data_IF_466194288103
#
_entry.id   IF_466194288103
#
_cell.length_a   1.000
_cell.length_b   1.000
_cell.length_c   1.000
_cell.angle_alpha   90.00
_cell.angle_beta   90.00
_cell.angle_gamma   90.00
#
_symmetry.space_group_name_H-M   'P 1'
#
loop_
_entity.id
_entity.type
_entity.pdbx_description
1 polymer ?
#
# COMPACT_ATOMS: atom_id res chain seq x y z
N UNK A 1 -21.27 16.48 -15.41
CA UNK A 1 -22.54 15.61 -15.77
C UNK A 1 -22.03 14.50 -14.04
N UNK A 2 -23.79 14.52 -13.76
CA UNK A 2 -23.72 13.43 -12.89
C UNK A 2 -23.79 11.91 -12.93
N UNK A 3 -23.37 11.33 -11.96
CA UNK A 3 -23.26 10.19 -12.61
C UNK A 3 -24.73 9.26 -13.17
N UNK A 4 -25.88 9.98 -13.07
CA UNK A 4 -27.05 9.76 -13.44
C UNK A 4 -27.05 10.10 -14.64
N UNK A 5 -26.55 11.08 -15.54
CA UNK A 5 -26.60 11.07 -16.73
C UNK A 5 -25.67 9.95 -17.89
N UNK A 6 -24.96 9.38 -17.30
CA UNK A 6 -24.21 8.40 -17.58
C UNK A 6 -25.20 7.36 -17.86
N UNK A 7 -25.64 6.75 -16.85
CA UNK A 7 -27.14 5.99 -16.55
C UNK A 7 -27.91 5.74 -17.62
N UNK A 8 -28.38 6.98 -17.98
CA UNK A 8 -29.62 7.00 -18.94
C UNK A 8 -29.23 6.80 -20.04
N UNK A 9 -28.04 6.92 -20.77
CA UNK A 9 -27.43 6.82 -22.20
C UNK A 9 -27.39 5.35 -22.74
N UNK A 10 -27.66 4.37 -21.36
CA UNK A 10 -26.88 2.89 -21.75
C UNK A 10 -28.12 2.24 -21.92
N UNK A 11 -28.93 1.80 -22.69
CA UNK A 11 -30.39 0.56 -23.27
C UNK A 11 -29.58 -0.71 -23.55
N UNK A 12 -28.59 -1.30 -22.60
CA UNK A 12 -28.97 -2.79 -22.79
C UNK A 12 -28.82 -3.66 -21.72
N UNK A 13 -28.20 -4.97 -21.61
CA UNK A 13 -28.79 -5.81 -19.85
C UNK A 13 -27.94 -4.96 -18.73
N UNK A 14 -29.16 -5.60 -17.57
CA UNK A 14 -28.88 -5.07 -16.33
C UNK A 14 -27.24 -4.88 -16.03
N UNK A 15 -26.60 -6.42 -16.30
CA UNK A 15 -25.33 -6.78 -15.66
C UNK A 15 -24.12 -5.40 -17.05
N UNK A 16 -24.83 -5.23 -17.97
CA UNK A 16 -23.65 -4.18 -18.47
C UNK A 16 -24.01 -2.99 -18.63
N UNK A 17 -24.53 -2.30 -18.18
CA UNK A 17 -25.28 -1.23 -17.13
C UNK A 17 -24.42 -1.39 -15.55
N UNK A 18 -24.78 -2.27 -14.80
CA UNK A 18 -24.30 -2.61 -13.59
C UNK A 18 -22.48 -2.45 -13.74
N UNK A 19 -21.55 -2.78 -14.34
CA UNK A 19 -20.45 -2.42 -14.58
C UNK A 19 -19.90 -1.19 -15.37
N UNK A 20 -20.69 -0.65 -16.04
CA UNK A 20 -20.29 0.66 -16.45
C UNK A 20 -20.50 2.00 -15.33
N UNK A 21 -21.79 1.87 -14.25
CA UNK A 21 -22.01 2.19 -13.42
C UNK A 21 -21.08 2.40 -12.27
N UNK A 22 -20.43 1.28 -11.84
CA UNK A 22 -19.55 1.08 -11.12
C UNK A 22 -18.14 1.78 -11.16
N UNK A 23 -17.62 1.91 -12.77
CA UNK A 23 -16.29 3.11 -12.92
C UNK A 23 -16.63 4.20 -12.66
N UNK A 24 -17.94 4.38 -13.15
CA UNK A 24 -18.11 5.97 -12.23
C UNK A 24 -18.04 6.44 -10.88
N UNK A 25 -18.74 5.33 -10.27
CA UNK A 25 -18.37 5.36 -8.68
C UNK A 25 -16.82 5.30 -7.91
N UNK A 26 -16.11 5.23 -8.39
CA UNK A 26 -14.31 5.00 -7.94
C UNK A 26 -13.81 6.34 -7.92
N UNK A 27 -14.13 7.07 -8.25
CA UNK A 27 -13.23 8.24 -8.26
C UNK A 27 -12.94 8.92 -6.97
N UNK A 28 -14.21 8.28 -5.84
CA UNK A 28 -13.82 8.73 -4.32
C UNK A 28 -12.54 8.10 -4.11
N UNK A 29 -12.78 7.16 -4.07
CA UNK A 29 -11.95 5.47 -4.01
C UNK A 29 -10.04 6.05 -4.47
N UNK A 30 -10.06 6.01 -5.34
CA UNK A 30 -8.94 6.90 -6.03
C UNK A 30 -8.36 7.99 -5.88
N UNK A 31 -9.25 8.98 -5.00
CA UNK A 31 -9.06 9.70 -4.53
C UNK A 31 -8.55 9.96 -2.99
N UNK A 32 -9.12 9.09 -2.62
CA UNK A 32 -8.70 8.37 -1.08
C UNK A 32 -7.13 7.95 -1.22
N UNK A 33 -7.03 6.88 -2.33
CA UNK A 33 -5.66 6.50 -2.56
C UNK A 33 -4.72 7.83 -2.27
N UNK A 34 -4.84 8.23 -3.44
CA UNK A 34 -3.95 9.71 -3.42
C UNK A 34 -3.85 10.34 -2.24
N UNK A 35 -5.21 10.78 -1.35
CA UNK A 35 -4.59 11.44 0.01
C UNK A 35 -4.13 10.43 1.14
N UNK A 36 -4.72 9.07 1.03
CA UNK A 36 -3.59 8.76 1.50
C UNK A 36 -2.42 8.42 1.38
N UNK A 37 -1.64 8.26 0.80
CA UNK A 37 -0.27 8.38 -0.23
C UNK A 37 0.39 10.23 0.07
N UNK A 38 -0.34 11.12 0.22
CA UNK A 38 -0.14 11.98 0.43
C UNK A 38 0.55 12.34 1.78
N UNK A 39 -0.42 11.74 2.70
CA UNK A 39 -0.33 11.88 4.32
C UNK A 39 1.09 11.07 4.69
N UNK A 40 1.24 9.29 3.51
CA UNK A 40 2.39 8.99 3.64
C UNK A 40 4.09 9.88 3.52
N UNK A 41 3.57 10.94 2.23
CA UNK A 41 4.91 11.51 2.48
C UNK A 41 4.89 12.15 3.58
N UNK A 42 3.88 13.10 3.92
CA UNK A 42 4.33 13.80 5.21
C UNK A 42 4.81 12.71 6.25
N UNK A 43 4.23 12.14 7.20
CA UNK A 43 4.93 10.81 7.35
C UNK A 43 6.39 10.63 7.42
N UNK A 44 6.72 10.23 6.15
CA UNK A 44 7.74 9.70 5.56
C UNK A 44 9.28 10.50 6.09
N UNK A 45 8.68 11.74 5.72
CA UNK A 45 9.37 13.38 5.57
C UNK A 45 9.70 13.26 6.67
N UNK A 46 8.92 13.70 7.59
CA UNK A 46 9.01 13.88 9.23
C UNK A 46 10.16 13.46 9.87
N UNK A 47 10.13 11.76 9.51
CA UNK A 47 10.92 10.98 10.22
C UNK A 47 12.22 10.22 9.59
N UNK A 48 12.31 10.59 8.32
CA UNK A 48 13.61 10.55 7.53
C UNK A 48 14.51 11.74 8.48
N UNK A 49 13.88 12.63 8.07
CA UNK A 49 14.52 14.17 8.51
C UNK A 49 15.01 14.16 9.15
N UNK A 50 14.48 13.86 10.41
CA UNK A 50 14.81 13.68 12.15
C UNK A 50 15.43 12.77 12.58
N UNK A 51 15.43 11.64 11.41
CA UNK A 51 16.33 10.25 12.01
C UNK A 51 17.82 10.85 11.38
N UNK A 52 17.91 11.71 10.50
CA UNK A 52 19.30 11.91 9.87
C UNK A 52 20.01 13.03 10.68
N UNK A 53 18.91 14.00 11.54
CA UNK A 53 19.19 15.15 12.48
C UNK A 53 20.19 14.66 13.91
N UNK A 54 18.80 13.64 14.41
CA UNK A 54 18.77 12.66 15.60
C UNK A 54 20.35 12.12 16.03
N UNK A 55 20.95 12.36 16.95
CA UNK A 55 22.18 11.60 17.24
C UNK A 55 21.77 11.72 19.12
N UNK A 56 21.84 10.17 19.16
CA UNK A 56 21.60 9.56 20.76
C UNK A 56 22.22 7.77 20.30
N UNK A 57 23.45 7.76 21.81
CA UNK A 57 24.08 6.65 21.42
C UNK A 57 25.57 6.69 20.47
N UNK A 58 26.27 6.14 20.61
CA UNK A 58 26.94 5.66 19.74
C UNK A 58 28.38 4.50 20.00
N UNK A 59 29.81 4.42 18.91
CA UNK A 59 30.49 3.66 19.21
C UNK A 59 31.28 3.24 20.36
N UNK A 60 31.58 4.92 20.78
CA UNK A 60 32.15 5.13 22.40
C UNK A 60 31.34 6.11 23.23
N UNK A 61 32.27 6.33 24.29
CA UNK A 61 31.69 7.69 24.89
C UNK A 61 32.05 8.96 24.62
N UNK A 62 31.14 9.46 25.07
CA UNK A 62 31.22 11.36 23.95
C UNK A 62 30.87 11.23 22.59
N UNK A 63 30.54 9.93 21.58
CA UNK A 63 30.76 10.22 20.03
C UNK A 63 29.34 9.65 19.99
N UNK A 64 27.83 10.60 19.39
CA UNK A 64 27.08 10.29 19.39
C UNK A 64 26.60 10.26 18.05
N UNK A 65 25.80 9.07 17.35
CA UNK A 65 25.57 9.02 15.86
C UNK A 65 24.29 9.49 15.70
N UNK A 66 23.85 9.82 14.21
CA UNK A 66 23.06 10.07 14.06
C UNK A 66 21.65 8.66 13.98
N UNK A 67 20.81 8.61 14.69
CA UNK A 67 20.00 7.19 14.59
C UNK A 67 19.60 7.19 13.50
N UNK A 68 19.67 7.16 12.32
CA UNK A 68 19.88 6.62 11.06
C UNK A 68 20.69 6.09 10.44
N UNK A 69 21.90 5.84 11.41
CA UNK A 69 23.01 4.52 11.18
C UNK A 69 22.91 3.53 11.63
N UNK A 70 21.81 3.75 12.81
CA UNK A 70 21.19 2.08 13.47
C UNK A 70 20.93 1.34 12.47
N UNK A 71 20.92 -0.09 12.23
CA UNK A 71 20.41 -1.38 11.10
C UNK A 71 18.89 -1.72 11.64
N UNK A 72 18.60 -1.06 12.95
CA UNK A 72 17.40 -1.27 13.49
C UNK A 72 16.20 0.26 12.53
N UNK A 73 17.17 1.29 12.85
CA UNK A 73 16.46 2.51 12.59
C UNK A 73 16.10 2.62 10.81
N UNK A 74 17.21 2.21 10.27
CA UNK A 74 17.00 1.70 8.31
C UNK A 74 15.97 0.86 8.32
N UNK A 75 15.33 -0.49 8.84
CA UNK A 75 14.98 -1.79 8.97
C UNK A 75 13.59 -1.43 9.57
N UNK A 76 13.45 0.03 10.20
CA UNK A 76 11.75 0.44 10.17
C UNK A 76 11.53 1.54 8.92
N UNK A 77 12.29 2.31 8.68
CA UNK A 77 12.16 3.51 7.51
C UNK A 77 12.32 3.09 5.93
N UNK A 78 13.70 2.20 5.81
CA UNK A 78 13.52 2.30 4.06
C UNK A 78 12.95 1.59 4.02
N UNK A 79 11.61 0.26 4.20
CA UNK A 79 10.76 -0.58 4.11
C UNK A 79 9.66 0.80 3.65
N UNK A 80 9.39 1.12 4.58
CA UNK A 80 8.48 2.36 4.20
C UNK A 80 8.69 3.32 3.06
N UNK A 81 9.69 3.80 3.08
CA UNK A 81 10.27 4.46 1.69
C UNK A 81 9.46 3.73 -0.04
N UNK A 82 10.23 2.31 0.41
CA UNK A 82 9.84 1.52 -0.35
C UNK A 82 8.18 1.34 -0.59
N UNK A 83 7.54 1.15 0.45
CA UNK A 83 5.96 1.03 0.31
C UNK A 83 5.45 2.51 -0.55
N UNK A 84 6.20 4.05 -0.28
CA UNK A 84 5.96 4.91 -0.81
C UNK A 84 5.82 5.01 -2.47
N UNK A 85 6.89 4.71 -2.63
CA UNK A 85 7.47 4.64 -4.50
C UNK A 85 6.37 3.83 -5.05
N UNK A 86 6.03 2.18 -4.16
CA UNK A 86 4.98 1.23 -5.09
C UNK A 86 4.05 1.53 -4.86
N UNK A 87 3.20 2.25 -3.97
CA UNK A 87 2.03 2.36 -3.96
C UNK A 87 1.46 3.60 -3.95
N UNK A 88 2.69 4.62 -4.08
CA UNK A 88 2.19 5.81 -4.67
C UNK A 88 2.34 5.41 -6.58
N UNK A 89 2.87 4.73 -7.38
CA UNK A 89 3.02 3.94 -8.75
C UNK A 89 1.61 3.51 -8.69
N UNK A 90 1.25 2.63 -8.04
CA UNK A 90 -0.02 1.71 -8.25
C UNK A 90 -1.01 3.25 -8.11
N UNK A 91 -1.16 3.94 -7.09
CA UNK A 91 -2.37 4.98 -6.86
C UNK A 91 -2.68 5.65 -8.10
N UNK A 92 -1.80 6.07 -8.22
CA UNK A 92 -1.02 6.65 -10.33
C UNK A 92 -1.44 6.32 -11.22
N UNK A 93 -1.50 5.14 -11.23
CA UNK A 93 -1.56 3.88 -12.44
C UNK A 93 -2.86 3.86 -12.49
N UNK A 94 -3.70 3.61 -11.10
CA UNK A 94 -5.04 3.34 -11.06
C UNK A 94 -6.08 4.62 -11.25
N UNK A 95 -5.49 5.92 -11.19
CA UNK A 95 -5.75 6.97 -11.79
C UNK A 95 -5.54 7.36 -12.97
N UNK A 96 -4.74 6.85 -13.81
CA UNK A 96 -4.88 7.12 -15.51
C UNK A 96 -5.35 6.00 -15.90
N UNK A 97 -5.37 4.24 -15.12
CA UNK A 97 -7.01 3.90 -15.66
C UNK A 97 -8.54 4.64 -15.45
N UNK A 98 -8.66 5.21 -14.39
CA UNK A 98 -9.86 6.08 -14.33
C UNK A 98 -10.01 6.95 -15.43
N UNK A 99 -9.35 7.99 -15.81
CA UNK A 99 -8.96 8.77 -16.52
C UNK A 99 -9.58 8.36 -18.10
N UNK A 100 -8.77 7.31 -18.39
CA UNK A 100 -8.61 6.79 -19.51
C UNK A 100 -10.36 6.01 -19.97
N UNK A 101 -10.90 5.26 -18.65
CA UNK A 101 -12.40 5.17 -18.67
C UNK A 101 -13.16 6.15 -18.86
N UNK A 102 -13.26 7.37 -18.63
CA UNK A 102 -13.80 8.62 -18.72
C UNK A 102 -13.88 9.25 -19.71
N UNK A 103 -12.88 9.07 -20.29
CA UNK A 103 -12.32 9.85 -21.68
C UNK A 103 -13.18 9.01 -22.43
N UNK A 104 -13.08 7.71 -22.79
CA UNK A 104 -13.62 6.49 -23.66
C UNK A 104 -15.32 6.76 -23.42
N UNK A 105 -15.81 6.87 -22.02
CA UNK A 105 -17.25 7.03 -22.25
C UNK A 105 -17.90 7.84 -22.56
N UNK A 106 -17.20 9.19 -22.61
CA UNK A 106 -17.70 10.53 -23.31
C UNK A 106 -17.36 10.13 -24.86
N UNK A 107 -16.37 9.54 -25.32
CA UNK A 107 -16.71 9.19 -27.13
C UNK A 107 -17.00 8.40 -27.27
N UNK A 108 -17.85 7.48 -26.50
CA UNK A 108 -18.12 5.48 -27.05
C UNK A 108 -19.29 5.71 -27.81
N UNK A 109 -19.26 4.65 -28.67
CA UNK A 109 -20.37 4.40 -29.78
C UNK A 109 -20.91 3.15 -29.10
N UNK A 110 -22.05 2.03 -29.94
CA UNK A 110 -22.21 0.94 -29.59
C UNK A 110 -21.27 0.15 -29.47
N UNK A 111 -20.33 0.04 -30.60
CA UNK A 111 -19.04 -0.79 -30.29
C UNK A 111 -18.55 -0.76 -28.68
N UNK A 112 -18.10 0.63 -28.39
CA UNK A 112 -17.30 0.20 -26.90
C UNK A 112 -18.32 -0.09 -26.15
N UNK A 113 -19.38 -0.41 -25.61
CA UNK A 113 -20.39 -0.86 -24.87
C UNK A 113 -19.47 -2.10 -23.96
N UNK A 114 -19.18 -3.06 -24.50
CA UNK A 114 -18.70 -3.95 -23.93
C UNK A 114 -17.66 -3.44 -23.29
N UNK A 115 -16.67 -2.78 -24.27
CA UNK A 115 -15.33 -3.24 -23.30
C UNK A 115 -15.18 -2.11 -22.13
N UNK A 116 -16.45 -1.00 -21.81
CA UNK A 116 -16.60 0.16 -20.96
C UNK A 116 -17.14 -0.84 -19.69
N UNK A 117 -17.95 -1.52 -20.14
CA UNK A 117 -18.71 -2.65 -18.86
C UNK A 117 -17.48 -3.41 -18.00
N UNK A 118 -16.17 -3.95 -19.53
CA UNK A 118 -15.22 -4.59 -18.43
C UNK A 118 -14.03 -3.63 -17.50
N UNK A 119 -13.81 -2.63 -18.57
CA UNK A 119 -13.11 -1.31 -17.72
C UNK A 119 -13.64 -0.87 -16.55
N UNK A 120 -14.62 -0.69 -16.93
CA UNK A 120 -15.67 -0.90 -15.30
C UNK A 120 -16.10 -1.22 -14.16
N UNK A 121 -15.84 -2.58 -14.53
CA UNK A 121 -15.75 -3.52 -13.40
C UNK A 121 -14.40 -3.92 -12.66
N UNK A 122 -13.19 -3.87 -13.62
CA UNK A 122 -11.87 -3.77 -13.32
C UNK A 122 -11.35 -2.60 -12.37
N UNK A 123 -11.80 -1.23 -12.95
CA UNK A 123 -11.72 -0.36 -11.77
C UNK A 123 -11.96 -0.01 -10.46
N UNK A 124 -13.62 -0.99 -10.81
CA UNK A 124 -14.27 -0.95 -9.24
C UNK A 124 -13.20 -1.95 -8.30
N UNK A 125 -13.01 -2.90 -8.87
CA UNK A 125 -11.80 -3.90 -8.18
C UNK A 125 -10.86 -3.26 -7.90
N UNK A 126 -9.89 -3.18 -8.53
CA UNK A 126 -8.65 -1.97 -8.58
C UNK A 126 -8.90 -0.64 -7.51
N UNK A 127 -9.91 0.26 -7.45
CA UNK A 127 -9.87 1.31 -6.72
C UNK A 127 -10.24 0.42 -5.39
N UNK A 128 -11.28 -0.79 -5.09
CA UNK A 128 -11.51 -0.93 -4.06
C UNK A 128 -10.42 -1.40 -2.99
N UNK A 129 -9.82 -2.18 -4.13
CA UNK A 129 -8.36 -2.88 -3.53
C UNK A 129 -7.69 -1.78 -3.07
N UNK A 130 -7.03 -0.86 -4.06
CA UNK A 130 -6.12 -0.22 -3.70
C UNK A 130 -6.15 0.87 -2.84
N UNK A 131 -7.35 1.40 -2.66
CA UNK A 131 -8.07 2.35 -1.66
C UNK A 131 -8.07 1.66 -0.01
N UNK A 132 -7.99 0.21 0.07
CA UNK A 132 -7.87 -0.78 1.32
C UNK A 132 -6.11 -0.68 1.52
N UNK A 133 -5.31 -1.03 0.96
CA UNK A 133 -4.23 -1.36 1.03
C UNK A 133 -3.32 0.13 1.12
N UNK A 134 -3.22 1.11 0.49
CA UNK A 134 -3.19 2.12 0.46
C UNK A 134 -3.44 3.24 1.90
N UNK A 135 -4.50 3.21 2.39
CA UNK A 135 -5.17 3.30 3.99
C UNK A 135 -4.26 2.48 4.72
N UNK A 136 -4.52 1.51 4.66
CA UNK A 136 -3.71 0.53 5.66
C UNK A 136 -2.31 0.71 5.70
N UNK A 137 -1.72 1.18 5.18
CA UNK A 137 -0.44 1.33 4.72
C UNK A 137 0.09 2.33 5.15
N UNK A 138 -0.51 3.73 4.95
CA UNK A 138 -0.63 4.74 5.52
C UNK A 138 -0.63 4.90 6.82
N UNK A 139 -2.25 4.07 7.14
CA UNK A 139 -2.00 4.11 9.11
C UNK A 139 -0.74 3.49 9.73
N UNK A 140 -0.68 2.44 9.65
CA UNK A 140 0.86 1.46 9.93
C UNK A 140 1.94 2.34 9.81
N UNK A 141 2.16 2.66 8.58
CA UNK A 141 3.11 3.54 8.42
C UNK A 141 3.84 5.19 9.01
N UNK A 142 2.51 5.85 9.06
CA UNK A 142 2.36 6.80 10.05
C UNK A 142 2.49 7.01 11.24
N UNK A 143 2.37 5.52 12.54
CA UNK A 143 2.48 5.49 13.43
C UNK A 143 3.67 4.62 13.30
N UNK A 144 4.67 3.89 13.01
CA UNK A 144 5.92 3.87 12.42
C UNK A 144 6.75 4.77 12.51
N UNK A 145 6.42 6.15 11.72
CA UNK A 145 7.16 6.81 11.70
C UNK A 145 7.31 7.94 12.99
N UNK A 146 6.11 7.85 13.61
CA UNK A 146 6.14 8.50 15.16
C UNK A 146 6.81 7.87 15.83
N UNK A 147 6.48 6.28 15.93
CA UNK A 147 7.93 5.87 17.35
C UNK A 147 8.70 5.88 16.68
N UNK A 148 9.21 6.07 15.47
CA UNK A 148 10.82 6.12 14.90
C UNK A 148 11.51 7.41 15.33
N UNK A 149 10.75 8.58 15.48
CA UNK A 149 11.06 10.36 16.51
C UNK A 149 11.41 10.11 17.71
N UNK A 150 10.94 8.94 18.37
CA UNK A 150 10.68 8.65 20.00
C UNK A 150 9.83 9.74 20.45
N UNK A 151 10.21 10.58 21.78
CA UNK A 151 9.53 11.04 22.40
C UNK A 151 8.79 12.29 22.03
N UNK A 152 9.62 12.79 20.53
CA UNK A 152 9.31 14.21 20.42
C UNK A 152 8.58 13.64 18.63
N UNK A 153 8.27 12.75 18.71
CA UNK A 153 7.20 12.30 17.67
C UNK A 153 5.71 12.06 18.14
N UNK A 154 5.84 12.53 19.83
CA UNK A 154 4.22 12.56 20.28
C UNK A 154 4.04 14.31 20.51
N UNK A 155 4.95 14.97 19.76
CA UNK A 155 4.86 16.90 20.70
C UNK A 155 3.56 16.76 19.42
N UNK A 156 3.13 17.36 19.45
CA UNK A 156 1.69 18.52 18.34
C UNK A 156 2.38 18.38 17.39
N UNK A 157 3.60 19.36 17.56
CA UNK A 157 4.24 20.13 16.99
C UNK A 157 5.00 19.65 15.87
N UNK A 158 4.89 17.79 15.96
CA UNK A 158 5.51 16.78 15.09
C UNK A 158 4.63 16.67 13.96
N UNK A 159 3.64 17.10 13.97
CA UNK A 159 2.23 16.89 12.89
C UNK A 159 1.49 15.33 13.37
N UNK A 160 2.38 14.06 13.39
CA UNK A 160 2.17 12.83 13.23
C UNK A 160 0.79 12.64 14.03
N UNK A 161 0.16 13.46 15.31
CA UNK A 161 -0.77 12.88 15.44
C UNK A 161 -1.99 13.55 14.56
N UNK A 162 -2.18 14.57 14.08
CA UNK A 162 -2.72 15.27 12.92
C UNK A 162 -3.06 14.41 11.38
N UNK A 163 -1.66 13.91 11.37
CA UNK A 163 -1.33 12.98 10.20
C UNK A 163 -2.46 11.87 10.47
N UNK A 164 -2.32 11.35 11.69
CA UNK A 164 -3.12 10.07 11.89
C UNK A 164 -4.57 10.34 11.62
N UNK A 165 -4.38 11.26 12.44
CA UNK A 165 -6.19 11.87 12.58
C UNK A 165 -6.81 11.86 11.33
N UNK A 166 -6.11 12.34 10.28
CA UNK A 166 -6.75 12.93 9.11
C UNK A 166 -6.60 11.51 7.93
N UNK A 167 -5.86 10.28 8.19
CA UNK A 167 -5.60 9.05 7.78
C UNK A 167 -7.26 8.37 8.11
N UNK A 168 -7.34 7.91 9.70
CA UNK A 168 -7.84 6.89 9.80
C UNK A 168 -9.34 7.07 9.35
N UNK A 169 -10.02 8.14 8.83
CA UNK A 169 -11.39 8.20 8.25
C UNK A 169 -11.05 7.35 7.01
N UNK A 170 -9.96 7.74 6.18
CA UNK A 170 -9.74 6.76 4.78
C UNK A 170 -9.48 4.98 5.05
N UNK A 171 -9.44 4.70 6.29
CA UNK A 171 -10.04 3.24 6.58
C UNK A 171 -11.70 3.08 6.26
N UNK A 172 -12.52 3.83 6.50
CA UNK A 172 -13.55 3.80 6.59
C UNK A 172 -14.46 4.46 5.56
N UNK A 173 -14.36 5.62 5.18
CA UNK A 173 -14.98 6.52 3.91
C UNK A 173 -15.09 5.75 2.33
N UNK A 174 -15.94 6.36 1.60
CA UNK A 174 -16.22 5.46 0.37
C UNK A 174 -16.31 3.68 0.43
N UNK A 175 -16.60 2.94 1.53
CA UNK A 175 -16.88 1.66 1.97
C UNK A 175 -15.92 1.43 2.96
N UNK A 176 -15.81 0.61 3.90
CA UNK A 176 -15.08 0.07 4.99
C UNK A 176 -14.02 -1.02 4.13
N UNK A 177 -12.78 -0.94 4.60
CA UNK A 177 -11.72 -1.68 3.77
C UNK A 177 -12.26 -3.08 3.88
N UNK A 178 -12.35 -3.68 4.57
CA UNK A 178 -12.98 -5.48 5.00
C UNK A 178 -14.06 -5.56 3.72
N UNK A 179 -14.55 -5.11 3.56
CA UNK A 179 -16.37 -4.93 3.08
C UNK A 179 -15.66 -4.75 1.57
N UNK A 180 -14.64 -3.65 1.36
CA UNK A 180 -14.24 -3.54 0.02
C UNK A 180 -13.54 -4.43 -0.70
N UNK A 181 -13.11 -5.06 -0.08
CA UNK A 181 -11.95 -6.24 -0.40
C UNK A 181 -12.99 -7.55 -0.85
N UNK A 182 -14.31 -7.45 -0.67
CA UNK A 182 -14.97 -8.68 -1.77
C UNK A 182 -14.90 -8.72 -2.75
N UNK A 183 -14.95 -7.16 -3.39
CA UNK A 183 -15.04 -6.58 -4.70
C UNK A 183 -13.90 -7.27 -5.37
N UNK A 184 -12.77 -7.21 -5.25
CA UNK A 184 -11.11 -8.26 -5.30
C UNK A 184 -11.27 -9.39 -5.90
N UNK A 185 -12.05 -10.12 -4.47
CA UNK A 185 -11.87 -11.72 -5.05
C UNK A 185 -12.71 -11.93 -5.76
N UNK A 186 -14.19 -11.42 -5.60
CA UNK A 186 -15.07 -11.79 -6.68
C UNK A 186 -14.47 -11.48 -8.25
N UNK A 187 -13.96 -10.42 -8.09
CA UNK A 187 -13.67 -9.99 -9.84
C UNK A 187 -12.78 -11.08 -10.33
N UNK A 188 -11.80 -11.37 -9.36
CA UNK A 188 -11.25 -12.40 -9.71
C UNK A 188 -11.42 -13.86 -9.89
N UNK A 189 -11.99 -14.22 -8.91
CA UNK A 189 -12.79 -15.45 -9.00
C UNK A 189 -13.75 -15.65 -10.20
N UNK A 190 -14.60 -14.51 -10.59
CA UNK A 190 -15.22 -14.28 -11.60
C UNK A 190 -14.79 -14.12 -13.02
N UNK A 191 -13.56 -14.48 -12.74
CA UNK A 191 -12.80 -14.39 -14.33
C UNK A 191 -12.32 -15.55 -14.59
N UNK A 192 -11.69 -15.83 -13.15
CA UNK A 192 -11.49 -17.65 -12.80
C UNK A 192 -12.51 -18.56 -13.37
N UNK A 193 -13.85 -18.47 -12.90
CA UNK A 193 -14.47 -19.22 -13.20
C UNK A 193 -14.99 -19.19 -15.28
N UNK A 194 -14.89 -17.73 -15.44
CA UNK A 194 -14.68 -17.32 -17.06
C UNK A 194 -13.70 -18.47 -18.15
N UNK A 195 -12.43 -18.79 -17.84
CA UNK A 195 -11.66 -19.13 -18.45
C UNK A 195 -12.00 -20.98 -17.85
N UNK A 196 -12.19 -21.28 -16.63
CA UNK A 196 -11.93 -22.90 -15.85
C UNK A 196 -12.82 -23.15 -16.04
N UNK A 197 -14.40 -22.88 -16.07
CA UNK A 197 -15.46 -23.68 -15.91
C UNK A 197 -16.08 -23.16 -17.30
N UNK A 198 -15.98 -21.73 -17.66
CA UNK A 198 -17.08 -21.72 -18.72
C UNK A 198 -16.61 -21.44 -19.99
N UNK A 199 -15.47 -21.71 -20.48
CA UNK A 199 -14.25 -21.64 -21.60
C UNK A 199 -14.29 -19.77 -22.34
N UNK A 200 -14.69 -19.15 -21.46
CA UNK A 200 -14.62 -17.94 -22.10
C UNK A 200 -13.53 -16.99 -21.44
N UNK A 201 -12.91 -16.36 -22.92
CA UNK A 201 -11.56 -15.71 -22.24
C UNK A 201 -11.36 -14.31 -21.93
N UNK A 202 -10.38 -14.22 -21.06
CA UNK A 202 -10.48 -13.20 -19.79
C UNK A 202 -10.34 -11.90 -20.41
N UNK A 203 -11.65 -11.15 -20.01
CA UNK A 203 -11.33 -9.48 -20.45
C UNK A 203 -11.12 -8.53 -18.97
N UNK A 204 -10.06 -8.17 -19.55
CA UNK A 204 -9.09 -7.54 -18.38
C UNK A 204 -8.43 -6.27 -19.14
N UNK A 205 -9.23 -5.55 -19.22
CA UNK A 205 -8.88 -4.28 -20.53
C UNK A 205 -7.25 -3.59 -19.51
N UNK A 206 -7.45 -3.48 -18.64
CA UNK A 206 -5.84 -3.49 -17.91
C UNK A 206 -4.93 -4.38 -17.35
N UNK A 207 -5.04 -5.27 -18.22
CA UNK A 207 -4.28 -6.14 -17.42
C UNK A 207 -4.22 -6.99 -16.62
N UNK A 208 -4.56 -6.73 -15.14
CA UNK A 208 -4.79 -6.56 -13.80
C UNK A 208 -5.01 -8.90 -13.45
N UNK A 209 -5.80 -8.98 -14.22
CA UNK A 209 -6.70 -10.06 -14.00
C UNK A 209 -5.50 -11.30 -14.63
N UNK A 210 -4.80 -10.83 -15.89
CA UNK A 210 -4.22 -11.44 -16.81
C UNK A 210 -3.43 -12.90 -16.86
N UNK A 211 -2.42 -12.96 -15.13
CA UNK A 211 -1.69 -13.82 -14.70
C UNK A 211 -2.81 -14.89 -14.81
N UNK A 212 -4.08 -14.98 -14.93
CA UNK A 212 -4.63 -16.33 -14.70
C UNK A 212 -4.76 -17.13 -15.94
N UNK A 213 -4.54 -16.85 -16.85
CA UNK A 213 -4.01 -17.36 -18.55
C UNK A 213 -2.80 -18.27 -18.22
N UNK A 214 -1.76 -18.01 -17.42
CA UNK A 214 -0.73 -19.26 -17.04
C UNK A 214 -0.69 -19.53 -15.68
N UNK A 215 -1.40 -19.64 -15.24
CA UNK A 215 -1.86 -19.76 -13.89
C UNK A 215 -1.95 -21.84 -13.93
N UNK A 216 -2.27 -22.51 -14.86
CA UNK A 216 -1.91 -23.61 -14.51
C UNK A 216 -0.15 -24.19 -14.91
N UNK A 217 0.23 -23.46 -15.77
CA UNK A 217 1.59 -23.51 -16.01
C UNK A 217 2.45 -23.16 -14.81
N UNK A 218 2.31 -21.98 -14.57
CA UNK A 218 2.87 -21.34 -12.87
C UNK A 218 2.52 -22.76 -12.29
N UNK A 219 1.84 -22.99 -11.41
CA UNK A 219 1.60 -24.17 -10.67
C UNK A 219 1.90 -25.27 -10.60
N UNK A 220 1.82 -25.57 -11.99
CA UNK A 220 2.66 -26.75 -12.43
C UNK A 220 3.98 -26.47 -12.31
N UNK A 221 4.94 -25.98 -12.69
CA UNK A 221 5.82 -25.59 -11.57
C UNK A 221 6.55 -24.88 -10.52
N UNK A 222 6.18 -26.11 -9.10
CA UNK A 222 5.93 -25.74 -8.13
C UNK A 222 7.60 -26.20 -6.98
N UNK A 223 8.64 -25.25 -8.68
CA UNK A 223 10.28 -24.74 -7.63
C UNK A 223 10.13 -23.42 -7.11
N UNK A 224 10.38 -23.25 -6.15
CA UNK A 224 10.95 -21.93 -5.47
C UNK A 224 11.63 -21.53 -6.07
N UNK A 225 11.93 -20.26 -6.83
CA UNK A 225 12.49 -19.21 -7.70
C UNK A 225 13.94 -18.74 -6.85
N UNK A 226 13.24 -18.73 -5.28
CA UNK A 226 14.17 -17.96 -4.50
C UNK A 226 15.10 -18.78 -3.94
N UNK A 227 16.19 -18.41 -4.58
CA UNK A 227 17.85 -18.92 -4.26
C UNK A 227 18.68 -17.86 -3.69
N UNK A 228 19.76 -18.41 -3.32
CA UNK A 228 20.99 -17.13 -2.60
C UNK A 228 21.45 -16.32 -4.06
N UNK A 229 21.23 -17.00 -5.34
CA UNK A 229 21.83 -15.80 -6.27
C UNK A 229 20.22 -15.03 -7.32
N UNK A 230 19.03 -15.44 -6.36
CA UNK A 230 17.83 -14.71 -7.26
C UNK A 230 18.11 -13.36 -7.44
N UNK A 231 17.39 -12.95 -8.77
CA UNK A 231 17.57 -11.74 -9.02
C UNK A 231 15.95 -11.05 -8.83
N UNK A 232 15.99 -9.56 -8.82
CA UNK A 232 13.92 -9.39 -8.99
C UNK A 232 13.26 -10.22 -9.51
N UNK A 233 13.66 -10.55 -11.04
CA UNK A 233 12.38 -11.15 -11.71
C UNK A 233 12.27 -12.37 -10.88
N UNK A 234 13.16 -13.57 -10.34
CA UNK A 234 12.63 -14.56 -9.78
C UNK A 234 11.65 -14.35 -8.58
N UNK A 235 12.14 -12.78 -7.74
CA UNK A 235 11.07 -12.55 -6.98
C UNK A 235 9.51 -12.23 -7.17
N UNK A 236 9.80 -11.55 -8.66
CA UNK A 236 8.39 -11.02 -8.81
C UNK A 236 7.98 -12.82 -9.57
N UNK A 237 8.45 -13.78 -10.33
CA UNK A 237 7.50 -14.76 -10.50
C UNK A 237 7.27 -15.59 -9.14
N UNK A 238 7.95 -15.67 -8.10
CA UNK A 238 7.71 -16.30 -6.91
C UNK A 238 6.09 -15.41 -6.30
N UNK A 239 5.91 -13.75 -6.41
CA UNK A 239 4.89 -13.76 -6.01
C UNK A 239 3.64 -14.09 -7.00
N UNK A 240 3.95 -14.48 -8.56
CA UNK A 240 2.94 -14.51 -9.49
C UNK A 240 2.60 -16.18 -8.64
N UNK A 241 3.50 -17.07 -8.49
CA UNK A 241 3.18 -18.33 -7.98
C UNK A 241 1.82 -18.18 -6.72
N UNK A 242 2.29 -17.23 -5.50
CA UNK A 242 1.78 -16.75 -4.67
C UNK A 242 0.31 -16.85 -5.09
N UNK A 243 0.31 -15.48 -5.67
CA UNK A 243 -1.38 -15.05 -6.12
C UNK A 243 -2.07 -16.24 -7.13
N UNK A 244 -1.04 -17.19 -7.77
CA UNK A 244 -1.79 -18.50 -8.30
C UNK A 244 -2.49 -19.21 -7.62
N UNK A 245 -1.51 -19.46 -5.92
CA UNK A 245 -1.99 -20.47 -5.38
C UNK A 245 -3.25 -20.12 -4.53
N UNK A 246 -2.81 -18.55 -3.95
CA UNK A 246 -3.99 -18.00 -2.93
C UNK A 246 -5.49 -18.19 -4.00
N UNK A 247 -5.21 -18.01 -5.41
CA UNK A 247 -6.64 -18.39 -6.04
C UNK A 247 -7.20 -19.51 -6.26
N UNK A 248 -6.74 -20.58 -6.55
CA UNK A 248 -6.57 -21.78 -6.56
C UNK A 248 -7.33 -22.41 -5.07
N UNK A 249 -6.65 -22.26 -4.09
CA UNK A 249 -6.56 -22.46 -2.48
C UNK A 249 -7.91 -22.10 -2.52
N UNK A 250 -8.62 -20.59 -2.69
CA UNK A 250 -9.48 -19.80 -2.71
C UNK A 250 -10.81 -20.21 -3.64
N UNK A 251 -10.81 -20.54 -4.79
CA UNK A 251 -12.08 -21.57 -6.01
C UNK A 251 -11.84 -22.61 -4.80
N UNK A 252 -11.76 -23.69 -5.01
CA UNK A 252 -11.41 -24.72 -4.36
C UNK A 252 -12.31 -24.82 -3.03
N UNK A 253 -11.82 -23.77 -2.05
CA UNK A 253 -12.86 -23.82 -0.66
C UNK A 253 -14.68 -23.38 -0.89
N UNK A 254 -14.67 -22.74 -1.98
CA UNK A 254 -15.56 -21.76 -1.94
C UNK A 254 -16.44 -22.80 -3.25
N UNK A 255 -16.04 -24.03 -3.77
CA UNK A 255 -16.59 -25.42 -4.68
C UNK A 255 -17.18 -26.16 -3.41
N UNK A 256 -16.36 -26.44 -2.57
CA UNK A 256 -16.59 -27.41 -1.24
C UNK A 256 -17.36 -26.61 -0.77
N UNK A 257 -17.66 -25.60 -0.22
CA UNK A 257 -18.95 -24.74 0.44
C UNK A 257 -20.39 -24.69 -0.65
N UNK A 258 -19.92 -24.53 -1.86
CA UNK A 258 -21.28 -24.66 -3.24
C UNK A 258 -21.88 -25.98 -2.66
N UNK A 259 -21.22 -27.06 -2.74
CA UNK A 259 -21.09 -28.32 -2.85
C UNK A 259 -22.43 -29.01 -1.66
N UNK A 260 -22.08 -28.80 -0.69
CA UNK A 260 -22.78 -28.69 1.00
C UNK A 260 -24.06 -28.17 0.23
N UNK A 261 -25.14 -29.23 0.07
CA UNK A 261 -26.35 -29.08 -0.18
C UNK A 261 -27.25 -27.92 1.20
N UNK A 262 -26.81 -27.27 1.98
CA UNK A 262 -27.39 -26.68 3.40
C UNK A 262 -27.12 -24.92 3.35
N UNK A 263 -26.09 -24.77 2.18
CA UNK A 263 -25.57 -23.77 1.86
C UNK A 263 -25.80 -22.52 0.90
N UNK A 264 -26.37 -21.50 0.71
CA UNK A 264 -26.73 -20.92 0.05
C UNK A 264 -25.67 -20.11 -1.05
N UNK A 265 -25.80 -19.57 -2.03
CA UNK A 265 -24.12 -18.88 -2.65
C UNK A 265 -23.82 -17.56 -1.78
N UNK A 266 -24.61 -16.96 -0.83
CA UNK A 266 -24.01 -15.74 -0.04
C UNK A 266 -23.57 -16.26 1.04
N UNK A 267 -24.12 -18.08 1.73
CA UNK A 267 -23.59 -18.54 2.80
C UNK A 267 -22.25 -19.50 2.47
N UNK A 268 -22.07 -19.24 1.34
CA UNK A 268 -20.79 -20.15 0.65
C UNK A 268 -19.88 -19.26 0.91
N UNK A 269 -20.31 -17.72 0.05
CA UNK A 269 -19.51 -16.61 -0.05
C UNK A 269 -18.87 -16.08 1.76
N UNK A 270 -19.48 -16.10 2.15
CA UNK A 270 -19.47 -15.12 3.62
C UNK A 270 -18.54 -16.43 4.75
N UNK A 271 -18.43 -17.81 4.13
CA UNK A 271 -17.55 -18.86 5.33
C UNK A 271 -16.82 -18.71 4.35
N UNK A 272 -16.20 -18.20 3.01
CA UNK A 272 -14.89 -18.69 2.55
C UNK A 272 -14.05 -16.64 2.82
N UNK A 273 -14.55 -15.76 3.56
CA UNK A 273 -14.21 -14.52 3.25
C UNK A 273 -12.66 -14.69 4.06
N UNK A 274 -12.35 -14.91 5.51
CA UNK A 274 -11.85 -14.49 6.63
C UNK A 274 -9.94 -15.07 6.21
N UNK A 275 -10.30 -16.35 5.60
CA UNK A 275 -8.39 -16.90 5.20
C UNK A 275 -8.72 -17.09 3.83
N UNK A 276 -9.51 -16.99 3.07
CA UNK A 276 -9.16 -17.32 1.74
C UNK A 276 -9.93 -16.10 0.31
N UNK A 277 -10.96 -15.56 0.36
CA UNK A 277 -11.04 -14.18 -0.30
C UNK A 277 -10.94 -12.96 0.13
N UNK A 278 -10.12 -12.41 1.01
CA UNK A 278 -10.11 -11.77 2.01
C UNK A 278 -8.32 -11.33 1.63
N UNK A 279 -7.93 -12.64 1.98
CA UNK A 279 -6.54 -12.92 1.36
C UNK A 279 -6.30 -12.56 0.24
N UNK A 280 -6.84 -13.55 -1.01
CA UNK A 280 -6.83 -12.98 -2.32
C UNK A 280 -6.51 -11.63 -2.73
N UNK A 281 -7.93 -11.00 -2.40
CA UNK A 281 -7.67 -9.42 -2.10
C UNK A 281 -6.99 -8.73 -2.20
N UNK A 282 -5.98 -8.92 -0.90
CA UNK A 282 -5.02 -8.01 -0.10
C UNK A 282 -3.23 -8.75 -1.62
N UNK A 283 -3.27 -9.89 -1.82
CA UNK A 283 -2.61 -10.33 -2.44
C UNK A 283 -2.65 -10.02 -3.91
N UNK A 284 -3.88 -10.09 -4.33
CA UNK A 284 -3.85 -9.49 -5.71
C UNK A 284 -3.60 -8.03 -5.92
N UNK A 285 -3.92 -7.53 -4.90
CA UNK A 285 -3.73 -5.55 -4.90
C UNK A 285 -1.72 -5.64 -4.78
N UNK A 286 -1.39 -6.57 -3.96
CA UNK A 286 -0.15 -6.03 -3.49
C UNK A 286 0.88 -6.66 -5.14
N UNK A 287 0.66 -7.97 -5.33
CA UNK A 287 1.05 -8.20 -6.78
C UNK A 287 0.49 -7.41 -8.09
N UNK A 288 -0.38 -6.95 -8.35
CA UNK A 288 -0.62 -5.54 -9.38
C UNK A 288 0.35 -4.20 -8.52
N UNK A 289 0.17 -4.17 -7.37
CA UNK A 289 1.53 -2.83 -7.19
C UNK A 289 2.99 -3.22 -7.81
N UNK A 290 3.39 -4.49 -7.37
CA UNK A 290 4.55 -4.76 -7.86
C UNK A 290 5.12 -4.68 -9.43
N UNK A 291 3.98 -5.66 -9.90
CA UNK A 291 4.00 -5.88 -11.31
C UNK A 291 3.97 -4.18 -11.87
N UNK A 292 2.96 -3.65 -11.86
CA UNK A 292 3.01 -2.20 -12.55
C UNK A 292 4.33 -1.60 -12.02
N UNK A 293 4.68 -1.68 -11.47
CA UNK A 293 5.79 -1.04 -10.59
C UNK A 293 7.16 -1.60 -11.75
N UNK A 294 7.22 -2.73 -11.71
CA UNK A 294 8.28 -3.63 -12.41
C UNK A 294 8.04 -3.25 -14.15
N UNK A 295 7.11 -2.96 -14.65
CA UNK A 295 6.88 -3.02 -15.60
C UNK A 295 6.80 -1.36 -15.94
N UNK A 296 6.36 -0.35 -15.49
CA UNK A 296 7.02 1.11 -15.02
C UNK A 296 8.38 1.12 -15.55
N UNK A 297 9.29 0.43 -14.68
CA UNK A 297 10.74 0.49 -14.68
C UNK A 297 11.17 -0.11 -16.16
N UNK A 298 10.68 -1.34 -17.10
CA UNK A 298 10.95 -1.89 -17.76
C UNK A 298 10.51 -0.72 -19.24
N UNK A 299 9.35 -0.19 -19.40
CA UNK A 299 8.66 0.99 -20.18
C UNK A 299 9.24 2.35 -20.15
N UNK A 300 10.17 2.86 -18.82
CA UNK A 300 10.08 4.45 -19.40
C UNK A 300 11.63 4.32 -19.69
N UNK A 301 11.57 4.64 -21.02
CA UNK A 301 12.83 5.16 -21.44
C UNK A 301 14.06 6.28 -21.17
N UNK A 302 12.78 7.09 -20.55
CA UNK A 302 13.74 8.57 -19.58
C UNK A 302 14.45 8.17 -18.34
N UNK A 303 14.07 6.97 -17.84
CA UNK A 303 15.17 6.86 -16.89
C UNK A 303 16.45 6.53 -16.63
N UNK A 304 17.55 7.23 -16.18
CA UNK A 304 18.66 7.38 -16.08
C UNK A 304 19.15 5.78 -15.36
N UNK A 305 20.33 4.86 -15.23
CA UNK A 305 20.81 3.96 -15.34
C UNK A 305 20.31 3.97 -13.65
N UNK A 306 21.41 5.02 -13.15
CA UNK A 306 21.57 4.90 -11.70
C UNK A 306 20.10 5.25 -10.96
N UNK A 307 19.25 5.99 -11.30
CA UNK A 307 17.89 5.91 -11.12
C UNK A 307 17.10 4.67 -11.63
N UNK A 308 17.23 3.55 -12.13
CA UNK A 308 16.68 2.47 -12.19
C UNK A 308 17.43 1.32 -11.23
N UNK A 309 18.34 1.71 -10.97
CA UNK A 309 19.12 0.56 -9.73
C UNK A 309 18.65 0.83 -8.50
N UNK A 310 18.64 2.24 -8.14
CA UNK A 310 17.81 2.29 -7.10
C UNK A 310 16.41 1.90 -6.81
N UNK A 311 15.59 2.51 -7.75
CA UNK A 311 14.25 1.75 -7.89
C UNK A 311 14.18 -0.10 -7.71
N UNK A 312 14.65 -0.38 -8.78
CA UNK A 312 14.85 -1.65 -8.40
C UNK A 312 15.01 -2.11 -7.06
N UNK A 313 16.07 -1.71 -6.86
CA UNK A 313 16.44 -1.85 -4.91
C UNK A 313 15.11 -1.72 -4.11
N UNK A 314 14.47 -0.54 -4.28
CA UNK A 314 12.94 -0.24 -3.65
C UNK A 314 12.31 -1.22 -4.07
N UNK A 315 11.79 -1.73 -4.92
CA UNK A 315 11.33 -2.59 -4.99
C UNK A 315 11.69 -4.21 -4.95
N UNK A 316 12.72 -4.86 -4.59
CA UNK A 316 13.32 -5.48 -3.84
C UNK A 316 12.80 -5.43 -2.43
N UNK A 317 12.96 -4.54 -1.80
CA UNK A 317 12.87 -4.39 -0.33
C UNK A 317 11.24 -4.53 -0.56
N UNK A 318 10.49 -3.99 -1.35
CA UNK A 318 9.11 -4.15 -1.01
C UNK A 318 8.76 -5.72 -1.33
N UNK A 319 9.06 -6.18 -1.99
CA UNK A 319 8.23 -7.33 -2.44
C UNK A 319 9.05 -8.35 -1.44
N UNK A 320 10.42 -8.36 -0.62
CA UNK A 320 11.17 -9.25 0.14
C UNK A 320 10.06 -8.76 1.69
N UNK A 321 9.33 -7.76 2.10
CA UNK A 321 8.46 -7.12 2.81
C UNK A 321 7.19 -7.52 2.84
N UNK A 322 6.43 -8.06 1.71
CA UNK A 322 5.47 -8.66 1.24
C UNK A 322 5.72 -10.28 1.39
N UNK A 323 6.68 -10.98 1.18
CA UNK A 323 6.94 -11.55 1.42
C UNK A 323 7.21 -12.59 3.24
N UNK A 324 7.47 -11.41 3.94
CA UNK A 324 7.63 -11.77 5.43
C UNK A 324 6.03 -11.90 6.06
N UNK A 325 5.05 -11.00 5.48
CA UNK A 325 3.86 -10.99 5.77
C UNK A 325 2.93 -12.29 5.21
N UNK A 326 3.33 -12.84 4.43
CA UNK A 326 2.91 -14.20 3.65
C UNK A 326 3.52 -15.75 3.58
N UNK A 327 4.70 -15.54 4.73
CA UNK A 327 5.62 -16.32 4.40
C UNK A 327 4.65 -17.83 4.84
N UNK A 328 3.50 -17.79 5.84
CA UNK A 328 3.09 -18.76 6.12
C UNK A 328 2.28 -20.14 4.50
N UNK A 329 1.64 -19.01 3.66
CA UNK A 329 1.40 -19.32 2.64
C UNK A 329 2.13 -20.09 1.84
N UNK A 330 3.26 -19.54 1.46
CA UNK A 330 4.74 -20.22 1.08
C UNK A 330 5.16 -21.47 1.40
N UNK A 331 5.22 -21.48 2.50
CA UNK A 331 4.83 -22.94 3.41
C UNK A 331 3.72 -23.67 3.37
N UNK A 332 2.81 -23.41 3.48
CA UNK A 332 1.44 -23.65 3.47
C UNK A 332 1.13 -24.65 1.64
N UNK A 333 1.69 -24.17 0.80
CA UNK A 333 1.73 -24.47 -0.47
C UNK A 333 2.92 -25.16 -1.08
N UNK A 334 4.11 -25.04 -0.04
CA UNK A 334 4.94 -26.11 -0.47
C UNK A 334 6.13 -25.59 -1.55
N UNK A 335 5.78 -24.19 -1.73
CA UNK A 335 6.58 -23.43 -2.55
C UNK A 335 8.20 -23.39 -1.74
N UNK A 336 8.69 -23.33 -0.63
CA UNK A 336 9.58 -23.08 0.50
C UNK A 336 9.19 -24.22 1.20
N UNK A 337 10.24 -25.45 1.49
CA UNK A 337 10.44 -25.85 1.77
C UNK A 337 11.28 -26.17 3.43
N UNK A 338 12.28 -25.63 3.41
CA UNK A 338 13.06 -25.46 4.50
C UNK A 338 13.14 -23.81 5.05
N UNK A 339 13.69 -23.37 6.11
CA UNK A 339 14.11 -21.93 6.59
C UNK A 339 15.01 -21.20 5.85
N UNK A 340 15.68 -22.15 5.14
CA UNK A 340 17.04 -21.24 4.76
C UNK A 340 16.45 -19.94 3.78
N UNK A 341 15.70 -20.18 2.75
CA UNK A 341 15.16 -19.17 2.16
C UNK A 341 14.12 -17.84 2.96
N UNK A 342 13.88 -18.23 3.98
CA UNK A 342 13.08 -17.22 4.75
C UNK A 342 14.65 -16.47 5.32
N UNK A 343 15.52 -17.01 6.12
CA UNK A 343 16.85 -16.82 6.54
C UNK A 343 17.38 -15.75 5.42
N UNK A 344 17.53 -16.45 3.75
CA UNK A 344 18.46 -15.34 3.45
C UNK A 344 17.23 -14.50 2.57
N UNK A 345 16.30 -14.17 2.56
CA UNK A 345 15.11 -12.71 2.80
C UNK A 345 15.64 -11.80 3.76
N UNK A 346 15.53 -12.33 4.66
CA UNK A 346 15.92 -11.35 6.05
C UNK A 346 17.60 -10.76 6.27
N UNK A 347 18.26 -11.40 5.60
CA UNK A 347 19.34 -11.34 5.27
C UNK A 347 19.62 -9.73 4.80
N UNK A 348 19.26 -10.61 2.77
CA UNK A 348 18.78 -9.54 1.76
C UNK A 348 18.40 -8.12 2.34
N UNK A 349 17.06 -8.45 3.24
CA UNK A 349 16.59 -7.18 3.07
C UNK A 349 17.39 -6.48 3.94
N UNK A 350 18.05 -6.44 4.79
CA UNK A 350 18.83 -6.05 5.61
C UNK A 350 19.95 -5.26 5.13
N UNK A 351 20.48 -6.28 4.28
CA UNK A 351 21.53 -5.90 3.60
C UNK A 351 21.06 -4.44 2.16
N UNK A 352 19.48 -4.65 2.02
CA UNK A 352 19.46 -3.42 0.85
C UNK A 352 19.01 -2.56 2.11
N UNK A 353 18.30 -2.48 3.03
CA UNK A 353 18.91 -0.91 4.13
C UNK A 353 19.23 -0.34 4.19
N UNK A 354 20.61 -1.19 4.35
CA UNK A 354 22.03 -0.56 4.74
C UNK A 354 22.55 -0.05 3.35
N UNK A 355 22.23 -0.71 2.12
CA UNK A 355 22.75 0.05 0.71
C UNK A 355 21.82 1.14 0.40
N UNK A 356 20.83 1.35 0.28
CA UNK A 356 20.08 2.03 0.38
C UNK A 356 19.99 3.19 1.65
N UNK A 357 20.61 3.56 2.89
CA UNK A 357 20.63 4.11 3.68
C UNK A 357 21.25 5.65 3.45
N UNK A 358 22.29 6.26 2.27
CA UNK A 358 22.73 6.83 1.67
C UNK A 358 22.01 7.61 0.99
N UNK A 359 20.82 6.95 0.56
CA UNK A 359 19.73 7.77 -0.82
C UNK A 359 18.34 7.85 -0.17
N UNK A 360 17.67 7.35 1.35
CA UNK A 360 16.96 7.17 1.76
C UNK A 360 16.19 9.08 1.89
N UNK A 361 17.61 9.92 2.25
CA UNK A 361 16.86 11.18 2.59
C UNK A 361 16.42 12.12 1.14
N UNK A 362 17.50 11.66 0.15
CA UNK A 362 16.83 12.15 -1.11
C UNK A 362 15.26 11.52 -1.77
N UNK A 363 15.29 10.43 -1.23
CA UNK A 363 14.20 9.62 -1.86
C UNK A 363 12.71 10.02 -1.40
N UNK A 364 12.98 10.78 -0.02
CA UNK A 364 11.96 11.18 0.44
C UNK A 364 11.79 12.74 0.16
N UNK A 365 13.33 13.33 -0.13
CA UNK A 365 13.32 14.87 0.29
C UNK A 365 11.91 15.55 -1.75
N UNK A 366 12.96 14.49 -2.70
CA UNK A 366 11.97 14.67 -3.99
C UNK A 366 10.28 14.19 -3.57
N UNK A 367 9.78 14.43 -2.89
CA UNK A 367 8.21 14.12 -2.34
C UNK A 367 7.97 15.28 -1.35
N UNK A 368 8.95 15.91 -0.74
CA UNK A 368 8.96 16.79 0.47
C UNK A 368 8.05 17.89 0.02
N UNK A 369 6.69 18.47 0.64
CA UNK A 369 6.15 19.43 0.51
C UNK A 369 6.86 20.78 1.20
N UNK A 370 6.55 22.21 0.81
CA UNK A 370 7.20 23.14 1.72
C UNK A 370 7.17 22.86 3.39
N UNK A 371 7.84 23.49 3.87
CA UNK A 371 8.11 23.02 5.40
C UNK A 371 6.49 24.07 5.88
N UNK A 372 5.77 24.57 5.37
CA UNK A 372 4.35 25.57 5.37
C UNK A 372 3.18 24.38 5.21
N UNK A 373 3.56 23.14 4.33
CA UNK A 373 2.57 22.57 4.24
C UNK A 373 2.60 20.97 5.10
N UNK A 374 4.21 20.83 5.25
CA UNK A 374 4.39 19.59 5.97
C UNK A 374 4.20 19.92 7.17
N UNK A 375 4.80 21.23 7.69
CA UNK A 375 3.56 21.69 9.49
C UNK A 375 4.21 20.68 10.52
N UNK A 376 5.55 20.80 10.57
CA UNK A 376 6.18 19.82 11.64
C UNK A 376 7.66 20.60 11.79
N UNK A 377 7.65 20.80 13.17
CA UNK A 377 8.99 21.38 13.72
C UNK A 377 10.19 20.20 13.86
N UNK A 378 9.73 18.87 13.72
CA UNK A 378 10.83 17.66 13.16
C UNK A 378 11.52 17.62 11.60
N UNK A 379 10.46 17.74 10.95
CA UNK A 379 10.87 17.84 9.18
C UNK A 379 10.90 19.05 8.51
N UNK A 380 11.49 20.17 9.39
CA UNK A 380 12.06 21.43 8.47
C UNK A 380 12.99 20.95 7.64
N UNK A 381 13.11 21.89 6.29
CA UNK A 381 14.13 21.42 5.46
C UNK A 381 15.88 21.50 5.96
N UNK A 382 15.55 22.61 6.85
CA UNK A 382 17.03 23.30 7.56
C UNK A 382 17.67 22.19 8.44
N UNK A 383 17.15 21.29 8.87
CA UNK A 383 17.88 20.34 9.60
C UNK A 383 17.77 20.98 11.27
N UNK A 384 17.54 22.21 11.21
CA UNK A 384 17.28 22.82 12.75
C UNK A 384 16.51 22.74 13.70
N UNK A 385 16.17 21.16 14.05
CA UNK A 385 14.68 20.58 14.65
C UNK A 385 15.18 21.27 16.24
N UNK A 386 15.88 21.08 16.67
CA UNK A 386 15.75 21.31 18.19
C UNK A 386 15.78 23.74 18.16
N UNK A 387 16.08 23.96 17.20
CA UNK A 387 15.66 25.74 17.53
C UNK A 387 14.38 25.50 16.86
N UNK A 388 13.77 24.96 16.12
CA UNK A 388 12.63 24.86 15.84
C UNK A 388 11.39 24.61 16.99
N UNK A 389 11.90 23.22 17.46
CA UNK A 389 11.12 22.86 18.74
C UNK A 389 11.07 24.05 19.84
N UNK A 390 12.28 24.90 19.86
CA UNK A 390 12.52 25.35 21.20
C UNK A 390 11.31 27.03 21.07
N UNK A 391 11.62 27.40 19.71
CA UNK A 391 10.70 28.51 19.06
C UNK A 391 9.55 28.24 19.13
N UNK A 392 9.13 27.03 18.77
CA UNK A 392 7.58 26.76 18.35
C UNK A 392 7.17 26.75 20.48
N UNK A 393 7.53 26.17 21.25
CA UNK A 393 7.49 26.04 22.95
C UNK A 393 7.51 27.77 23.37
N UNK A 394 8.16 28.22 23.00
CA UNK A 394 8.26 30.04 23.25
C UNK A 394 7.35 31.30 22.30
N UNK A 395 7.16 30.98 21.53
CA UNK A 395 5.72 31.41 20.87
C UNK A 395 4.50 31.44 21.10
N UNK A 396 4.17 30.05 21.62
CA UNK A 396 2.80 30.12 22.49
C UNK A 396 2.57 31.01 23.61
N UNK A 397 2.20 31.71 23.57
CA UNK A 397 1.87 32.83 24.69
C UNK A 397 1.40 32.39 25.94
N UNK A 398 0.56 31.10 25.60
CA UNK A 398 0.02 30.45 27.29
C UNK A 398 1.38 29.70 27.90
N UNK A 399 2.29 29.36 26.88
CA UNK A 399 3.63 27.73 27.73
C UNK A 399 4.17 28.36 28.82
N UNK A 400 4.27 29.69 29.16
CA UNK A 400 5.39 30.10 30.62
C UNK A 400 4.27 30.89 31.76
N UNK A 401 2.80 31.03 31.41
CA UNK A 401 2.13 31.47 31.88
C UNK A 401 0.93 30.88 33.32
N UNK A 402 1.05 30.86 34.70
CA UNK A 402 0.47 30.41 35.54
C UNK A 402 -0.63 29.84 35.08
N UNK A 403 -1.49 28.32 34.90
CA UNK A 403 -2.40 28.41 34.90
C UNK A 403 -3.74 28.91 35.86
N UNK A 404 -4.88 29.08 35.52
CA UNK A 404 -5.76 30.28 35.89
C UNK A 404 -6.58 29.26 36.90
N UNK A 405 -6.40 27.86 37.00
CA UNK A 405 -6.77 27.26 37.92
C UNK A 405 -5.74 26.76 39.08
N UNK A 406 -4.80 27.19 39.17
CA UNK A 406 -3.79 26.91 39.74
C UNK A 406 -3.90 28.22 40.83
N UNK A 407 -4.76 28.04 42.09
CA UNK A 407 -5.09 28.70 42.96
C UNK A 407 -4.03 28.01 43.92
N UNK A 408 -3.57 28.98 44.45
CA UNK A 408 -1.84 28.64 45.66
C UNK A 408 -2.95 28.39 47.14
N UNK A 409 -4.43 28.47 46.65
CA UNK A 409 -5.07 27.37 48.26
C UNK A 409 -4.86 26.18 48.17
N UNK A 410 -4.38 25.77 46.82
CA UNK A 410 -4.45 24.22 46.74
C UNK A 410 -2.92 23.53 47.58
N UNK A 411 -2.27 24.91 47.57
CA UNK A 411 -0.86 24.02 48.16
C UNK A 411 -0.85 24.81 49.75
N UNK A 412 -1.33 25.15 50.19
CA UNK A 412 -1.70 25.82 51.40
C UNK A 412 -2.48 24.92 52.35
N UNK A 413 -3.42 23.84 51.49
CA UNK A 413 -4.21 22.77 52.53
C UNK A 413 -3.35 21.67 52.70
N UNK A 414 -2.43 21.40 52.30
CA UNK A 414 -1.53 20.54 52.76
C UNK A 414 -1.07 20.20 53.72
N UNK A 415 -1.42 20.17 54.86
CA UNK A 415 -0.82 20.07 56.03
C UNK A 415 -0.78 18.46 56.39
N UNK A 416 -0.34 17.30 55.46
CA UNK A 416 -0.11 15.90 55.23
C UNK A 416 1.09 15.85 55.77
#
# INVERSE_FOLDING_TARGET
MSAISLLNSIETSSTKRFGASLGALSSGRVGISSLAIGLLIKSITIAVRYSCVRKQFGPSPGTEYPVIEYQTQNWRLVPIVASLYIYRNLALSVFDNLIHFYILSMSSNEDDRDLLAYMGREIHALSCTAKAICSWNTQKASQECREACGGHGYLYASGFGIIRDDNDPSCTFEGDNNVLLQQGSNYILSNYEDLYKNNVSINSPFHSAGFLENMKTILQNNQCSITSECHLKDLLNAFDWLLCYIVDKSARKLERLTLTKTSSSFDSKNNAQVYHLRTLSIIYIQHTAITRFAQFLETNNDLDDKCRVVLEKLLTVHTLKLFEEHIGLLFEGNYIKNGQVNQWMQTRLIDLCDELRNEVLTLVDVFAPPDHILNSVLGNNDGQVYEAINKMIHSNKQTFVTPSWLKRDLIERSKL
#
